data_IF_835343378566
#
_entry.id   IF_835343378566
#
_cell.length_a   1.000
_cell.length_b   1.000
_cell.length_c   1.000
_cell.angle_alpha   90.00
_cell.angle_beta   90.00
_cell.angle_gamma   90.00
#
_symmetry.space_group_name_H-M   'P 1'
#
loop_
_entity.id
_entity.type
_entity.pdbx_description
1 polymer ?
#
# COMPACT_ATOMS: atom_id res chain seq x y z
N UNK A 1 8.17 42.59 22.67
CA UNK A 1 7.71 41.26 23.08
C UNK A 1 6.74 40.54 21.66
N UNK A 2 7.29 39.72 20.76
CA UNK A 2 6.72 39.09 20.02
C UNK A 2 6.00 38.03 20.36
N UNK A 3 4.46 38.35 20.18
CA UNK A 3 3.25 37.85 20.29
C UNK A 3 3.59 36.17 19.37
N UNK A 4 3.92 35.00 19.90
CA UNK A 4 3.53 33.85 19.06
C UNK A 4 2.33 33.61 18.89
N UNK A 5 1.79 33.52 17.58
CA UNK A 5 0.48 33.30 16.94
C UNK A 5 0.60 31.71 17.21
N UNK A 6 0.30 30.77 17.81
CA UNK A 6 0.25 29.28 17.76
C UNK A 6 -0.88 29.58 16.61
N UNK A 7 -1.03 28.93 15.40
CA UNK A 7 -2.23 28.30 14.71
C UNK A 7 -2.70 26.61 15.30
N UNK A 8 -4.37 26.75 15.54
CA UNK A 8 -4.57 25.86 15.99
C UNK A 8 -4.65 24.68 14.67
N UNK A 9 -3.74 23.55 15.49
CA UNK A 9 -3.54 22.21 14.37
C UNK A 9 -5.04 21.89 14.82
N UNK A 10 -5.88 22.04 12.89
CA UNK A 10 -6.97 21.57 12.55
C UNK A 10 -7.54 20.13 13.28
N UNK A 11 -8.14 19.88 14.54
CA UNK A 11 -8.13 18.45 14.50
C UNK A 11 -8.88 17.73 13.53
N UNK A 12 -7.95 16.46 13.13
CA UNK A 12 -8.06 15.55 12.74
C UNK A 12 -9.40 14.82 12.96
N UNK A 13 -10.44 15.11 12.03
CA UNK A 13 -11.94 13.96 12.46
C UNK A 13 -11.63 12.87 11.66
N UNK A 14 -11.27 11.84 12.20
CA UNK A 14 -11.56 10.51 11.87
C UNK A 14 -13.14 10.24 11.72
N UNK A 15 -13.51 9.53 10.26
CA UNK A 15 -14.44 8.56 9.86
C UNK A 15 -14.31 7.72 9.85
N UNK A 16 -15.52 6.65 10.53
CA UNK A 16 -15.22 5.22 10.65
C UNK A 16 -15.85 4.95 9.61
N UNK A 17 -15.29 3.56 8.72
CA UNK A 17 -16.33 2.95 7.88
C UNK A 17 -17.40 2.62 7.87
N UNK A 18 -18.51 2.97 7.05
CA UNK A 18 -19.67 2.45 7.73
C UNK A 18 -20.45 0.77 7.75
N UNK A 19 -21.12 0.59 8.23
CA UNK A 19 -21.32 -0.48 8.26
C UNK A 19 -21.85 -1.31 7.24
N UNK A 20 -22.48 -0.90 6.03
CA UNK A 20 -22.83 -1.23 4.94
C UNK A 20 -21.74 -1.18 3.68
N UNK A 21 -20.85 -0.16 3.88
CA UNK A 21 -19.50 -0.40 3.28
C UNK A 21 -18.70 -1.73 3.67
N UNK A 22 -18.62 -1.86 5.00
CA UNK A 22 -17.89 -3.02 6.02
C UNK A 22 -17.92 -4.52 5.08
N UNK A 23 -19.82 -4.21 5.05
CA UNK A 23 -19.98 -5.81 4.54
C UNK A 23 -19.85 -6.04 3.37
N UNK A 24 -19.48 -5.57 2.07
CA UNK A 24 -19.14 -5.84 0.88
C UNK A 24 -17.91 -5.89 0.40
N UNK A 25 -16.86 -4.63 1.43
CA UNK A 25 -15.29 -4.80 1.42
C UNK A 25 -14.72 -5.81 0.85
N UNK A 26 -13.85 -5.96 -0.27
CA UNK A 26 -12.92 -7.34 -0.27
C UNK A 26 -11.61 -7.37 0.17
N UNK A 27 -11.40 -6.81 1.77
CA UNK A 27 -10.36 -5.96 2.82
C UNK A 27 -11.05 -5.40 3.88
N UNK A 28 -10.63 -5.70 4.52
CA UNK A 28 -11.06 -5.14 6.26
C UNK A 28 -9.49 -4.82 6.86
N UNK A 29 -9.43 -4.17 8.08
CA UNK A 29 -8.18 -3.10 8.30
C UNK A 29 -7.49 -4.20 8.77
N UNK A 30 -7.43 -6.01 9.52
CA UNK A 30 -6.86 -6.51 9.52
C UNK A 30 -5.99 -6.72 8.52
N UNK A 31 -7.10 -7.27 6.94
CA UNK A 31 -6.30 -7.97 6.06
C UNK A 31 -5.67 -7.16 5.35
N UNK A 32 -5.53 -5.58 4.94
CA UNK A 32 -5.13 -4.72 4.77
C UNK A 32 -3.64 -4.82 5.36
N UNK A 33 -3.21 -5.26 6.83
CA UNK A 33 -2.14 -4.43 7.71
C UNK A 33 -1.39 -6.13 7.20
N UNK A 34 -1.98 -7.62 6.98
CA UNK A 34 -1.44 -8.93 6.61
C UNK A 34 -0.83 -8.37 4.87
N UNK A 35 -1.79 -8.20 4.32
CA UNK A 35 -1.44 -7.90 2.61
C UNK A 35 -0.11 -7.16 2.90
N UNK A 36 0.13 -5.79 3.67
CA UNK A 36 0.53 -4.86 3.50
C UNK A 36 1.97 -5.36 3.99
N UNK A 37 1.94 -6.01 5.27
CA UNK A 37 3.40 -6.16 5.78
C UNK A 37 3.84 -7.74 4.62
N UNK A 38 2.75 -8.20 3.91
CA UNK A 38 3.45 -9.39 3.11
C UNK A 38 4.39 -8.90 2.29
N UNK A 39 3.48 -7.56 1.12
CA UNK A 39 3.89 -7.23 0.11
C UNK A 39 5.35 -6.37 0.51
N UNK A 40 5.29 -5.69 1.75
CA UNK A 40 6.84 -5.15 2.35
C UNK A 40 7.66 -6.40 2.68
N UNK A 41 7.55 -7.45 3.07
CA UNK A 41 8.79 -8.07 3.16
C UNK A 41 8.82 -9.28 2.46
N UNK A 42 8.33 -9.69 1.20
CA UNK A 42 7.94 -10.55 0.50
C UNK A 42 7.56 -10.20 -0.87
N UNK A 43 7.65 -8.82 -1.50
CA UNK A 43 7.27 -8.10 -2.64
C UNK A 43 7.39 -9.44 -4.05
N UNK A 44 8.02 -9.99 -3.84
CA UNK A 44 8.23 -11.02 -5.30
C UNK A 44 7.07 -12.58 -4.99
N UNK A 45 7.29 -12.78 -3.67
CA UNK A 45 5.64 -13.51 -3.03
C UNK A 45 4.54 -12.84 -3.42
N UNK A 46 4.20 -11.81 -3.17
CA UNK A 46 3.12 -10.56 -2.94
C UNK A 46 2.48 -10.67 -4.43
N UNK A 47 3.24 -10.18 -5.25
CA UNK A 47 2.95 -9.30 -6.50
C UNK A 47 3.11 -11.10 -7.40
N UNK A 48 3.77 -12.42 -7.42
CA UNK A 48 3.53 -13.13 -8.28
C UNK A 48 2.44 -13.40 -7.88
N UNK A 49 1.98 -13.82 -6.95
CA UNK A 49 0.37 -13.93 -6.42
C UNK A 49 -0.69 -13.28 -6.88
N UNK A 50 -0.65 -12.03 -6.65
CA UNK A 50 -1.81 -11.21 -7.64
C UNK A 50 -1.43 -10.50 -9.28
N UNK A 51 -0.34 -11.15 -9.56
CA UNK A 51 -0.07 -10.98 -11.13
C UNK A 51 -0.93 -12.14 -11.74
N UNK A 52 -0.96 -13.00 -11.38
CA UNK A 52 -1.78 -14.15 -11.97
C UNK A 52 -3.40 -13.91 -11.77
N UNK A 53 -3.78 -12.40 -11.61
CA UNK A 53 -5.27 -12.24 -11.88
C UNK A 53 -5.73 -11.53 -13.31
N UNK A 54 -4.64 -11.75 -13.94
CA UNK A 54 -4.51 -10.86 -15.60
C UNK A 54 -3.78 -12.46 -16.31
N UNK A 55 -4.54 -12.19 -17.07
CA UNK A 55 -4.60 -13.14 -18.62
C UNK A 55 -3.33 -13.21 -19.41
N UNK A 56 -2.14 -13.61 -19.22
CA UNK A 56 -0.79 -13.45 -20.01
C UNK A 56 -0.78 -14.33 -21.19
N UNK A 57 -0.48 -13.31 -21.94
CA UNK A 57 -0.36 -14.25 -23.55
C UNK A 57 0.86 -15.09 -23.16
N UNK A 58 1.99 -14.70 -22.37
CA UNK A 58 3.95 -15.22 -21.80
C UNK A 58 3.54 -15.14 -20.37
N UNK A 59 3.39 -16.53 -19.35
CA UNK A 59 3.73 -15.64 -17.76
C UNK A 59 5.10 -15.33 -17.91
N UNK A 60 5.17 -14.48 -16.73
CA UNK A 60 5.95 -13.88 -16.27
C UNK A 60 7.42 -14.75 -15.81
N UNK A 61 8.69 -14.55 -15.66
CA UNK A 61 9.37 -15.07 -14.60
C UNK A 61 10.07 -14.46 -13.52
N UNK A 62 9.94 -13.30 -13.85
CA UNK A 62 10.57 -12.20 -12.49
C UNK A 62 9.80 -11.09 -12.42
N UNK A 63 9.01 -10.94 -11.33
CA UNK A 63 8.57 -10.09 -10.45
C UNK A 63 9.08 -8.45 -10.78
N UNK A 64 10.14 -8.57 -10.48
CA UNK A 64 10.51 -7.21 -9.92
C UNK A 64 11.53 -6.99 -10.14
N UNK A 65 12.47 -5.86 -10.73
CA UNK A 65 13.81 -5.46 -11.25
C UNK A 65 14.21 -3.87 -10.82
N UNK A 66 13.82 -3.48 -9.49
CA UNK A 66 13.80 -2.40 -9.77
C UNK A 66 14.96 -1.85 -8.48
N UNK A 67 15.49 -0.93 -8.99
CA UNK A 67 16.68 -0.22 -8.23
C UNK A 67 17.05 1.46 -8.16
N UNK A 68 16.63 2.12 -7.01
CA UNK A 68 17.14 3.71 -6.82
C UNK A 68 18.48 3.70 -6.20
N UNK A 69 19.31 2.86 -5.95
CA UNK A 69 20.97 3.34 -5.77
C UNK A 69 22.06 4.03 -6.89
N UNK A 70 22.13 5.36 -6.14
CA UNK A 70 22.90 5.95 -6.91
C UNK A 70 24.00 5.24 -8.23
N UNK A 71 23.91 5.33 -9.68
CA UNK A 71 25.05 4.36 -10.16
C UNK A 71 24.37 3.38 -10.40
N UNK A 72 23.54 2.72 -10.19
CA UNK A 72 23.04 1.63 -10.24
C UNK A 72 21.20 1.25 -10.32
N UNK A 73 20.90 2.50 -10.98
CA UNK A 73 19.20 2.63 -11.24
C UNK A 73 18.68 1.92 -12.49
N UNK A 74 17.73 1.17 -11.98
CA UNK A 74 16.55 0.56 -12.54
C UNK A 74 15.29 0.50 -12.37
N UNK A 75 14.31 0.45 -13.32
CA UNK A 75 13.16 1.38 -13.44
C UNK A 75 12.02 -0.26 -13.61
#
# INVERSE_FOLDING_TARGET
MRKNHAEPAALETIYDVSADWAKRAYVNDAKYREMYAHSVKDPNGFWAEHGKRIDWIKPFTKVENVSFAPGNISI
#
